data_IF_894300823866
#
_entry.id   IF_894300823866
#
_cell.length_a   1.000
_cell.length_b   1.000
_cell.length_c   1.000
_cell.angle_alpha   90.00
_cell.angle_beta   90.00
_cell.angle_gamma   90.00
#
_symmetry.space_group_name_H-M   'P 1'
#
loop_
_entity.id
_entity.type
_entity.pdbx_description
1 polymer ?
#
# COMPACT_ATOMS: atom_id res chain seq x y z
N UNK A 1 -8.95 -20.20 22.14
CA UNK A 1 -7.64 -20.72 21.20
C UNK A 1 -7.19 -19.21 21.01
N UNK A 2 -5.88 -19.53 21.45
CA UNK A 2 -4.85 -18.40 21.16
C UNK A 2 -4.22 -18.36 19.80
N UNK A 3 -4.28 -17.08 19.53
CA UNK A 3 -3.11 -17.14 17.99
C UNK A 3 -1.68 -16.37 17.98
N UNK A 4 -0.80 -16.67 18.32
CA UNK A 4 0.52 -16.39 18.00
C UNK A 4 0.81 -15.60 16.48
N UNK A 5 0.67 -14.29 16.92
CA UNK A 5 1.10 -12.95 15.79
C UNK A 5 2.41 -12.25 15.88
N UNK A 6 2.44 -12.69 17.03
CA UNK A 6 4.11 -12.22 17.67
C UNK A 6 5.11 -13.06 17.29
N UNK A 7 5.46 -13.24 15.69
CA UNK A 7 6.92 -13.84 15.11
C UNK A 7 7.84 -13.28 15.39
N UNK A 8 8.07 -13.23 16.92
CA UNK A 8 9.59 -13.34 17.17
C UNK A 8 9.33 -15.19 17.02
N UNK A 9 8.97 -15.72 16.06
CA UNK A 9 10.04 -17.26 15.82
C UNK A 9 11.54 -17.05 15.76
N UNK A 10 12.35 -17.76 16.75
CA UNK A 10 13.48 -17.89 16.63
C UNK A 10 13.77 -17.95 14.86
N UNK A 11 14.53 -16.40 14.60
CA UNK A 11 14.70 -16.00 12.73
C UNK A 11 15.94 -16.98 12.63
N UNK A 12 16.62 -17.61 13.16
CA UNK A 12 17.53 -18.61 13.46
C UNK A 12 16.91 -19.91 12.42
N UNK A 13 15.73 -20.34 12.51
CA UNK A 13 15.06 -21.82 12.29
C UNK A 13 14.39 -21.59 10.86
N UNK A 14 14.37 -20.15 10.58
CA UNK A 14 13.86 -19.79 9.22
C UNK A 14 14.45 -20.16 7.92
N UNK A 15 13.62 -21.25 7.10
CA UNK A 15 14.67 -21.35 6.23
C UNK A 15 13.79 -20.14 4.54
N UNK A 16 13.38 -19.30 5.19
CA UNK A 16 12.87 -18.45 4.43
C UNK A 16 13.82 -17.02 3.72
N UNK A 17 13.49 -17.23 2.43
CA UNK A 17 14.59 -16.77 1.43
C UNK A 17 13.98 -15.22 1.08
N UNK A 18 13.17 -14.90 1.13
CA UNK A 18 12.36 -13.70 0.85
C UNK A 18 11.70 -12.73 2.27
N UNK A 19 11.81 -11.60 2.40
CA UNK A 19 10.89 -10.69 3.55
C UNK A 19 9.96 -10.20 2.52
N UNK A 20 8.90 -10.29 3.05
CA UNK A 20 7.89 -9.03 2.78
C UNK A 20 7.30 -8.39 3.98
N UNK A 21 7.75 -6.91 3.68
CA UNK A 21 6.79 -6.29 5.07
C UNK A 21 6.03 -5.41 4.47
N UNK A 22 4.97 -5.29 5.17
CA UNK A 22 3.54 -5.06 5.26
C UNK A 22 3.73 -3.59 6.01
N UNK A 23 2.85 -2.54 6.08
CA UNK A 23 2.59 -1.53 6.55
C UNK A 23 1.07 -1.00 6.18
N UNK A 24 0.48 -1.16 7.24
CA UNK A 24 -1.12 -0.45 7.41
C UNK A 24 -1.13 1.24 7.67
N UNK A 25 -2.39 1.22 7.14
CA UNK A 25 -2.87 2.78 6.85
C UNK A 25 -2.87 3.30 8.06
N UNK A 26 -3.43 4.53 7.98
CA UNK A 26 -4.47 5.73 9.32
C UNK A 26 -5.17 4.74 10.22
N UNK A 27 -5.10 4.62 11.81
CA UNK A 27 -5.80 4.02 12.67
C UNK A 27 -5.96 2.29 12.30
N UNK A 28 -5.14 1.99 11.23
CA UNK A 28 -4.90 -0.01 11.38
C UNK A 28 -4.15 0.26 12.05
N UNK A 29 -4.04 -1.47 11.62
CA UNK A 29 -3.21 -2.67 13.04
C UNK A 29 -2.51 -3.55 11.36
N UNK A 30 -1.70 -4.16 12.19
CA UNK A 30 -0.84 -5.15 11.26
C UNK A 30 -1.60 -6.18 10.69
N UNK A 31 -2.59 -6.72 11.89
CA UNK A 31 -3.71 -7.93 10.94
C UNK A 31 -4.35 -7.13 10.09
N UNK A 32 -4.74 -6.08 9.74
CA UNK A 32 -5.05 -5.17 8.69
C UNK A 32 -4.69 -5.84 7.23
N UNK A 33 -3.36 -6.38 7.02
CA UNK A 33 -2.94 -7.28 5.90
C UNK A 33 -2.64 -8.41 6.27
N UNK A 34 -3.34 -8.91 7.17
CA UNK A 34 -3.18 -10.87 7.87
C UNK A 34 -3.82 -11.86 6.47
N UNK A 35 -4.61 -10.97 5.62
CA UNK A 35 -4.89 -11.97 4.85
C UNK A 35 -3.87 -12.00 3.56
N UNK A 36 -3.54 -11.36 3.21
CA UNK A 36 -2.22 -11.03 1.91
C UNK A 36 -1.16 -11.87 2.67
N UNK A 37 -0.84 -11.57 4.08
CA UNK A 37 0.43 -12.43 4.34
C UNK A 37 0.16 -13.50 4.45
N UNK A 38 -0.56 -14.14 4.77
CA UNK A 38 -1.50 -16.13 4.72
C UNK A 38 -1.06 -16.33 3.71
N UNK A 39 -1.69 -15.69 2.44
CA UNK A 39 -1.39 -15.92 0.63
C UNK A 39 0.14 -15.85 0.50
N UNK A 40 0.98 -14.91 0.79
CA UNK A 40 2.24 -14.78 0.51
C UNK A 40 3.01 -16.22 1.25
N UNK A 41 2.69 -16.36 2.39
CA UNK A 41 3.02 -17.68 3.21
C UNK A 41 2.84 -19.11 2.29
N UNK A 42 1.63 -18.90 1.79
CA UNK A 42 0.94 -20.34 1.43
C UNK A 42 1.46 -20.46 -0.33
N UNK A 43 1.64 -19.39 -0.32
CA UNK A 43 1.55 -19.30 -2.52
C UNK A 43 3.41 -19.99 -2.36
N UNK A 44 4.15 -19.20 -1.94
CA UNK A 44 5.62 -19.65 -1.56
C UNK A 44 6.28 -20.90 -0.50
N UNK A 45 5.43 -21.52 -0.36
CA UNK A 45 5.85 -23.01 0.66
C UNK A 45 6.79 -22.42 1.90
N UNK A 46 6.06 -21.78 2.20
CA UNK A 46 7.27 -21.30 3.29
C UNK A 46 8.25 -20.41 3.13
N UNK A 47 8.42 -20.50 1.60
CA UNK A 47 9.61 -19.51 1.58
C UNK A 47 10.14 -18.34 1.37
N UNK A 48 8.47 -17.14 1.45
CA UNK A 48 8.21 -15.95 2.42
C UNK A 48 8.31 -16.18 3.87
N UNK A 49 8.74 -14.76 4.66
CA UNK A 49 8.31 -14.54 5.71
C UNK A 49 7.93 -13.35 5.80
N UNK A 50 6.18 -12.73 6.26
CA UNK A 50 5.68 -11.64 6.20
C UNK A 50 6.71 -10.90 8.13
N UNK A 51 6.91 -9.69 7.67
CA UNK A 51 7.17 -8.78 8.55
C UNK A 51 5.57 -7.77 8.61
N UNK A 52 4.61 -8.07 9.18
CA UNK A 52 4.06 -6.89 9.75
C UNK A 52 3.64 -5.93 10.81
N UNK A 53 4.27 -4.94 10.11
CA UNK A 53 4.68 -3.60 10.80
C UNK A 53 3.89 -3.48 12.35
N UNK A 54 3.73 -3.50 13.11
CA UNK A 54 2.96 -2.90 14.15
C UNK A 54 3.52 -1.54 14.86
N UNK A 55 5.18 -1.31 14.53
CA UNK A 55 4.97 -0.15 15.40
C UNK A 55 4.02 1.45 14.96
N UNK A 56 3.21 1.77 14.20
CA UNK A 56 2.67 2.90 14.31
C UNK A 56 1.29 2.38 14.50
N UNK A 57 0.74 1.52 15.48
CA UNK A 57 -0.26 0.86 15.78
C UNK A 57 -0.40 2.12 16.96
N UNK A 58 -1.80 2.70 16.77
CA UNK A 58 -2.03 3.77 17.94
C UNK A 58 -1.15 4.77 17.66
N UNK A 59 -0.46 5.09 17.14
CA UNK A 59 1.01 6.26 16.17
C UNK A 59 0.49 6.80 15.30
N UNK A 60 -0.29 6.16 14.51
CA UNK A 60 -1.00 7.04 13.03
C UNK A 60 -1.29 8.38 12.62
N UNK A 61 -0.68 9.27 13.64
CA UNK A 61 -1.31 10.65 13.28
C UNK A 61 -0.36 12.10 14.14
N UNK A 62 1.25 11.26 14.42
CA UNK A 62 2.09 12.26 14.51
C UNK A 62 3.37 12.44 13.33
N UNK A 63 2.85 12.01 12.35
CA UNK A 63 3.31 12.70 10.86
C UNK A 63 4.07 11.54 10.34
N UNK A 64 4.56 11.80 9.15
CA UNK A 64 4.74 10.75 7.82
C UNK A 64 6.28 10.66 8.29
N UNK A 65 7.32 10.83 8.39
CA UNK A 65 8.34 11.29 8.67
C UNK A 65 8.73 10.33 9.80
N UNK A 66 7.86 10.85 11.16
CA UNK A 66 8.21 9.60 12.51
C UNK A 66 7.34 8.07 12.36
N UNK A 67 6.22 8.51 11.67
CA UNK A 67 5.66 6.86 11.10
C UNK A 67 6.91 5.97 10.26
N UNK A 68 7.00 6.61 9.07
CA UNK A 68 8.44 6.25 8.51
C UNK A 68 9.74 5.79 8.77
N UNK A 69 10.22 6.27 9.98
CA UNK A 69 11.32 6.54 11.08
C UNK A 69 11.40 4.84 11.00
N UNK A 70 9.91 4.97 12.28
CA UNK A 70 9.98 3.81 13.01
C UNK A 70 9.80 2.60 12.37
N UNK A 71 9.29 2.52 10.86
CA UNK A 71 9.07 1.18 9.87
C UNK A 71 10.61 0.76 9.68
N UNK A 72 11.49 2.16 9.37
CA UNK A 72 12.82 1.49 9.21
C UNK A 72 13.35 1.31 10.24
N UNK A 73 13.00 1.72 11.30
CA UNK A 73 13.78 1.24 12.60
C UNK A 73 13.25 -0.62 12.90
N UNK A 74 12.27 -0.73 12.79
CA UNK A 74 11.07 -1.95 12.75
C UNK A 74 11.63 -3.28 11.85
N UNK A 75 12.31 -2.81 11.13
CA UNK A 75 12.97 -3.70 9.66
C UNK A 75 14.23 -3.74 9.85
N UNK A 76 15.36 -2.67 10.28
CA UNK A 76 16.39 -2.96 10.37
C UNK A 76 16.78 -3.87 11.40
N UNK A 77 15.90 -4.52 12.09
CA UNK A 77 15.83 -5.37 13.25
C UNK A 77 15.55 -6.40 13.20
N UNK A 78 14.99 -7.08 12.11
CA UNK A 78 14.46 -8.07 11.49
C UNK A 78 15.75 -8.69 10.60
N UNK A 79 16.11 -9.74 11.36
CA UNK A 79 17.50 -10.27 10.57
C UNK A 79 17.04 -12.08 10.94
N UNK A 80 17.23 -12.47 9.41
CA UNK A 80 17.46 -14.00 9.51
C UNK A 80 18.38 -14.46 8.33
N UNK A 81 19.44 -15.43 8.66
CA UNK A 81 20.47 -15.71 7.99
C UNK A 81 20.52 -16.05 6.52
N UNK A 82 19.12 -16.72 6.92
CA UNK A 82 18.41 -17.33 4.96
C UNK A 82 17.39 -15.89 3.88
N UNK A 83 17.32 -14.98 4.20
CA UNK A 83 17.19 -14.01 3.55
C UNK A 83 17.81 -13.05 2.81
N UNK A 84 17.44 -13.53 1.43
CA UNK A 84 17.73 -12.82 0.00
C UNK A 84 17.38 -11.18 -0.03
N UNK A 85 16.36 -11.80 -0.53
CA UNK A 85 15.41 -10.52 -1.08
C UNK A 85 14.16 -9.86 -0.15
N UNK A 86 13.89 -8.75 -0.64
CA UNK A 86 13.00 -7.89 0.25
C UNK A 86 12.08 -7.60 -0.64
N UNK A 87 10.61 -7.18 -0.32
CA UNK A 87 9.22 -6.73 -0.44
C UNK A 87 8.51 -5.63 0.27
N UNK A 88 7.98 -4.39 -0.51
CA UNK A 88 7.38 -3.87 0.47
C UNK A 88 5.59 -4.13 0.26
N UNK A 89 4.96 -4.09 1.10
CA UNK A 89 3.09 -3.99 0.68
C UNK A 89 2.93 -2.74 1.48
N UNK A 90 2.68 -1.69 1.30
CA UNK A 90 1.83 -0.67 1.99
C UNK A 90 0.64 0.02 1.54
N UNK A 91 -0.71 -0.09 2.63
CA UNK A 91 -1.88 0.25 2.26
C UNK A 91 -2.16 1.65 2.66
N UNK A 92 -3.31 2.76 1.77
CA UNK A 92 -2.95 3.61 1.92
C UNK A 92 -1.69 4.78 2.87
N UNK A 93 -2.12 5.49 3.55
CA UNK A 93 -0.85 5.86 4.51
C UNK A 93 0.57 5.39 4.55
N UNK A 94 0.44 4.26 4.93
CA UNK A 94 1.32 2.59 5.15
C UNK A 94 2.28 2.95 3.38
N UNK A 95 1.48 2.99 2.97
CA UNK A 95 2.59 3.20 1.50
C UNK A 95 3.41 4.83 1.22
N UNK A 96 3.04 5.25 2.25
CA UNK A 96 4.24 6.46 2.30
C UNK A 96 4.82 6.19 3.47
N UNK A 97 3.99 5.80 4.43
CA UNK A 97 5.40 5.53 5.39
C UNK A 97 6.42 4.35 4.83
N UNK A 98 6.19 3.48 4.00
CA UNK A 98 7.43 2.67 3.12
C UNK A 98 7.88 3.60 2.57
N UNK A 99 7.50 3.89 1.50
CA UNK A 99 8.60 5.39 0.88
C UNK A 99 9.41 6.08 2.04
N UNK A 100 9.06 6.28 2.80
CA UNK A 100 9.38 7.30 3.83
C UNK A 100 10.87 6.15 4.33
N UNK A 101 10.26 4.96 4.66
CA UNK A 101 11.35 4.41 5.73
C UNK A 101 12.62 3.99 4.78
N UNK A 102 12.40 3.82 3.37
CA UNK A 102 13.21 3.32 1.90
C UNK A 102 14.34 4.35 2.10
N UNK A 103 14.07 5.59 2.36
CA UNK A 103 15.11 6.56 2.44
C UNK A 103 15.91 6.51 3.80
N UNK A 104 16.05 5.35 4.37
CA UNK A 104 17.10 5.31 5.56
C UNK A 104 17.68 3.76 5.54
N UNK A 105 16.93 2.64 4.90
CA UNK A 105 17.10 1.84 4.69
C UNK A 105 18.01 1.24 3.45
N UNK A 106 17.79 2.01 2.56
CA UNK A 106 18.38 2.13 0.94
C UNK A 106 19.87 2.82 1.46
N UNK A 107 20.92 1.53 0.81
CA UNK A 107 22.84 1.80 0.45
C UNK A 107 23.42 2.28 -0.28
N UNK A 108 22.42 2.26 -1.37
CA UNK A 108 22.55 2.49 -2.62
C UNK A 108 22.45 1.44 -3.92
N UNK A 109 22.07 0.71 -3.00
CA UNK A 109 21.87 -0.88 -3.63
C UNK A 109 21.33 -1.93 -3.47
N UNK A 110 21.08 -1.81 -2.42
CA UNK A 110 20.06 -2.81 -1.35
C UNK A 110 19.28 -2.00 -0.10
N UNK A 111 18.32 -2.63 0.23
CA UNK A 111 17.30 -2.40 1.39
C UNK A 111 17.29 -3.48 2.60
N UNK A 112 18.11 -2.91 3.53
CA UNK A 112 18.32 -3.35 5.15
C UNK A 112 19.02 -4.15 4.55
N UNK A 113 20.38 -4.40 3.20
CA UNK A 113 21.02 -5.39 3.21
C UNK A 113 20.68 -6.82 2.58
N UNK A 114 19.39 -6.50 1.90
CA UNK A 114 18.62 -7.30 1.23
C UNK A 114 18.59 -6.45 -0.35
N UNK A 115 18.05 -7.59 -1.13
CA UNK A 115 18.13 -7.11 -2.76
C UNK A 115 16.67 -6.66 -3.04
N UNK A 116 16.12 -5.54 -3.12
CA UNK A 116 14.57 -5.27 -3.52
C UNK A 116 14.05 -5.60 -4.38
N UNK A 117 13.14 -6.83 -4.38
CA UNK A 117 12.40 -7.42 -5.10
C UNK A 117 11.10 -6.63 -5.93
N UNK A 118 10.41 -6.34 -5.08
CA UNK A 118 9.07 -5.86 -5.23
C UNK A 118 8.32 -4.54 -4.24
N UNK A 119 8.30 -3.64 -5.11
CA UNK A 119 7.40 -2.27 -4.27
C UNK A 119 6.18 -2.10 -4.63
N UNK A 120 5.02 -2.29 -2.98
CA UNK A 120 3.46 -2.56 -3.87
C UNK A 120 2.91 -1.36 -2.74
N UNK A 121 2.17 -1.15 -3.71
CA UNK A 121 1.13 -0.24 -2.66
C UNK A 121 -0.38 -0.47 -3.39
N UNK A 122 -0.95 -0.29 -2.24
CA UNK A 122 -2.77 -0.24 -2.27
C UNK A 122 -3.38 1.15 -1.70
N UNK A 123 -4.13 1.86 -2.39
CA UNK A 123 -5.07 2.75 -2.13
C UNK A 123 -3.75 3.91 -1.68
N UNK A 124 -2.61 4.14 -1.67
CA UNK A 124 -1.65 5.17 -1.50
C UNK A 124 -1.62 6.55 -1.93
N UNK A 125 -2.09 7.58 -1.29
CA UNK A 125 -1.84 8.84 -1.21
C UNK A 125 -0.70 9.34 -2.07
N UNK A 126 -0.27 8.97 -3.23
CA UNK A 126 1.51 9.19 -3.56
C UNK A 126 1.07 10.43 -3.92
N UNK A 127 0.39 11.11 -4.23
CA UNK A 127 0.37 12.68 -4.79
C UNK A 127 0.10 13.67 -3.79
N UNK A 128 -0.14 13.18 -2.54
CA UNK A 128 -1.21 13.62 -1.61
C UNK A 128 -2.78 13.25 -2.15
N UNK A 129 -3.26 14.46 -0.71
CA UNK A 129 -4.70 14.52 -1.18
C UNK A 129 -4.54 16.35 -1.53
N UNK A 130 -5.48 16.85 -2.14
CA UNK A 130 -5.90 18.09 -2.12
C UNK A 130 -7.27 18.22 -2.03
N UNK A 131 -7.46 19.69 -1.37
CA UNK A 131 -9.13 20.26 -1.41
C UNK A 131 -9.96 20.04 -2.28
N UNK A 132 -9.74 20.40 -3.74
CA UNK A 132 -10.59 20.02 -4.71
C UNK A 132 -11.00 18.46 -5.13
N UNK A 133 -10.26 17.17 -4.36
CA UNK A 133 -10.60 16.19 -4.52
C UNK A 133 -11.80 15.47 -3.32
N UNK A 134 -12.02 16.44 -2.39
CA UNK A 134 -13.15 15.66 -0.99
C UNK A 134 -13.85 16.50 -1.64
N UNK A 135 -14.16 17.94 -1.83
CA UNK A 135 -15.03 19.11 -1.57
C UNK A 135 -16.37 18.68 -1.95
N UNK A 136 -16.61 18.08 -3.01
CA UNK A 136 -18.30 17.72 -3.25
C UNK A 136 -18.69 16.93 -1.89
N UNK A 137 -18.13 15.82 -2.21
CA UNK A 137 -18.98 15.00 -1.22
C UNK A 137 -18.70 14.96 -0.14
N UNK A 138 -17.68 15.04 0.60
CA UNK A 138 -17.49 15.43 2.01
C UNK A 138 -17.65 16.90 2.46
N UNK A 139 -18.27 17.81 2.09
CA UNK A 139 -18.38 19.25 1.88
C UNK A 139 -19.83 19.08 3.68
N UNK A 140 -20.27 18.54 3.17
CA UNK A 140 -21.81 18.56 4.21
C UNK A 140 -20.99 18.07 5.73
N UNK A 141 -19.47 17.08 6.15
CA UNK A 141 -19.00 16.55 7.17
C UNK A 141 -17.44 17.50 7.41
N UNK A 142 -17.06 17.98 6.77
CA UNK A 142 -15.65 18.79 6.84
C UNK A 142 -15.86 19.74 8.25
N UNK A 143 -16.71 19.94 8.84
CA UNK A 143 -16.69 20.73 10.16
C UNK A 143 -16.47 19.40 11.18
N UNK A 144 -16.88 18.57 10.58
CA UNK A 144 -17.11 17.47 11.59
C UNK A 144 -15.17 16.90 11.50
N UNK A 145 -14.98 16.66 10.23
CA UNK A 145 -13.32 16.50 10.45
C UNK A 145 -12.31 17.08 10.70
N UNK A 146 -12.72 18.56 10.95
CA UNK A 146 -12.06 19.52 10.95
C UNK A 146 -10.79 19.61 12.33
N UNK A 147 -11.33 19.02 13.09
CA UNK A 147 -10.85 18.83 14.49
C UNK A 147 -9.75 17.77 14.59
N UNK A 148 -9.73 16.49 13.59
CA UNK A 148 -8.76 15.51 13.02
C UNK A 148 -7.96 16.29 12.30
N UNK A 149 -8.22 16.69 11.37
CA UNK A 149 -6.99 17.49 10.25
C UNK A 149 -6.22 18.36 11.08
N UNK A 150 -6.54 19.06 12.07
CA UNK A 150 -6.09 20.24 12.82
C UNK A 150 -4.95 19.12 13.71
N UNK A 151 -5.37 18.36 14.36
CA UNK A 151 -4.58 17.94 15.27
C UNK A 151 -4.08 16.42 14.62
N UNK A 152 -3.93 15.67 13.43
CA UNK A 152 -3.11 15.14 12.91
C UNK A 152 -2.38 15.12 12.05
N UNK A 153 -1.04 15.46 12.34
CA UNK A 153 -0.30 15.64 11.69
C UNK A 153 0.04 14.89 10.88
N UNK A 154 -0.26 13.71 10.23
CA UNK A 154 0.00 12.91 9.75
C UNK A 154 -1.17 13.14 8.21
N UNK A 155 -2.41 13.80 8.65
CA UNK A 155 -3.23 14.22 7.66
C UNK A 155 -3.16 15.28 7.04
N UNK A 156 -2.11 16.53 7.92
CA UNK A 156 -1.60 17.94 7.06
C UNK A 156 -0.34 17.10 6.58
N UNK A 157 0.46 16.00 6.52
CA UNK A 157 1.00 15.93 5.58
C UNK A 157 0.53 14.96 4.46
N UNK A 158 -0.28 14.64 4.09
CA UNK A 158 -0.59 14.03 3.47
C UNK A 158 -2.00 14.97 2.54
N UNK A 159 -2.59 15.97 3.18
CA UNK A 159 -2.83 17.05 2.50
C UNK A 159 -1.84 18.65 2.17
N UNK A 160 -0.57 17.97 1.98
CA UNK A 160 0.54 18.87 1.79
C UNK A 160 0.43 20.36 2.04
N UNK A 161 0.08 20.28 3.32
CA UNK A 161 -0.23 21.31 4.19
C UNK A 161 1.33 21.65 4.95
N UNK A 162 2.31 20.73 4.72
CA UNK A 162 3.37 20.46 5.09
C UNK A 162 4.77 19.75 3.63
N UNK A 163 5.94 20.06 3.98
CA UNK A 163 6.99 19.76 2.58
C UNK A 163 6.68 18.20 2.52
N UNK A 164 6.25 17.17 3.37
CA UNK A 164 7.06 15.80 3.60
C UNK A 164 6.46 15.39 2.52
N UNK A 165 5.35 15.22 1.87
CA UNK A 165 5.04 14.80 0.50
C UNK A 165 5.77 15.18 -0.55
N UNK A 166 6.14 16.44 -0.85
CA UNK A 166 6.68 17.35 -1.09
C UNK A 166 8.45 16.79 -1.85
N UNK A 167 9.03 16.19 -0.46
CA UNK A 167 10.04 16.18 -0.35
C UNK A 167 10.60 14.29 -0.56
N UNK A 168 9.80 13.85 -0.67
CA UNK A 168 9.43 12.18 -1.21
C UNK A 168 9.45 12.12 -2.71
N UNK A 169 9.81 13.35 -3.69
CA UNK A 169 10.28 13.45 -4.85
C UNK A 169 11.81 13.70 -5.40
N UNK A 170 12.13 13.98 -4.16
CA UNK A 170 14.08 13.72 -4.26
C UNK A 170 14.36 12.78 -4.60
N UNK A 171 15.70 12.44 -5.28
CA UNK A 171 16.14 11.14 -5.64
C UNK A 171 16.82 10.37 -4.05
N UNK A 172 16.68 11.45 -3.10
CA UNK A 172 16.81 10.45 -1.80
C UNK A 172 15.53 9.40 -1.47
N UNK A 173 14.13 9.49 -2.16
CA UNK A 173 13.13 8.73 -1.47
C UNK A 173 13.03 8.04 -2.86
N UNK A 174 13.29 8.31 -4.53
CA UNK A 174 12.94 7.87 -5.65
C UNK A 174 14.12 6.64 -5.88
N UNK A 175 15.24 7.23 -5.22
CA UNK A 175 16.22 6.24 -5.48
C UNK A 175 15.88 4.90 -5.48
N UNK A 176 15.87 4.88 -3.73
CA UNK A 176 15.53 3.70 -3.17
C UNK A 176 14.02 2.63 -4.25
N UNK A 177 13.17 3.28 -4.41
CA UNK A 177 12.43 2.91 -5.43
C UNK A 177 12.59 2.21 -6.44
N UNK A 178 13.20 3.08 -7.32
CA UNK A 178 14.00 2.76 -8.43
C UNK A 178 14.96 1.48 -8.08
N UNK A 179 15.54 1.09 -7.15
CA UNK A 179 16.24 0.46 -7.14
C UNK A 179 15.43 -1.49 -7.05
N UNK A 180 14.30 -1.60 -6.86
CA UNK A 180 13.37 -2.56 -6.74
C UNK A 180 13.64 -2.78 -8.34
N UNK A 181 13.21 -4.34 -8.33
CA UNK A 181 13.03 -5.18 -9.80
C UNK A 181 11.46 -4.79 -10.23
N UNK A 182 10.20 -4.69 -9.73
CA UNK A 182 8.97 -4.30 -9.94
C UNK A 182 8.75 -3.04 -8.73
N UNK A 183 7.80 -2.59 -9.72
CA UNK A 183 6.76 -1.80 -8.42
C UNK A 183 5.02 -1.63 -9.06
N UNK A 184 4.26 -1.84 -8.44
CA UNK A 184 2.71 -2.05 -8.23
C UNK A 184 2.16 -1.40 -7.44
N UNK A 185 1.23 -0.46 -8.17
CA UNK A 185 0.33 0.55 -7.84
C UNK A 185 -1.32 0.10 -7.93
N UNK A 186 -2.09 -0.33 -6.59
CA UNK A 186 -3.41 -0.22 -6.86
C UNK A 186 -4.21 0.72 -6.67
N UNK A 187 -5.62 1.12 -7.21
CA UNK A 187 -6.14 1.94 -6.58
C UNK A 187 -7.90 1.60 -7.18
N UNK A 188 -8.63 1.67 -6.55
CA UNK A 188 -10.02 1.68 -6.32
C UNK A 188 -10.89 2.56 -7.44
N UNK A 189 -11.63 2.32 -8.82
CA UNK A 189 -12.47 3.39 -9.46
C UNK A 189 -13.11 4.20 -9.15
N UNK A 190 -13.87 3.49 -8.26
CA UNK A 190 -14.90 3.95 -7.66
C UNK A 190 -15.05 3.68 -6.05
N UNK A 191 -15.33 4.27 -5.36
CA UNK A 191 -15.59 4.05 -3.97
C UNK A 191 -14.59 4.45 -3.31
N UNK A 192 -13.44 5.36 -3.50
CA UNK A 192 -12.18 5.42 -2.76
C UNK A 192 -12.09 6.95 -2.46
N UNK A 193 -12.99 6.97 -1.74
CA UNK A 193 -13.31 8.85 -0.74
C UNK A 193 -11.99 9.24 0.31
N UNK A 194 -11.56 8.38 0.14
CA UNK A 194 -9.96 8.59 1.55
C UNK A 194 -8.69 9.38 0.38
N UNK A 195 -8.87 8.29 -1.03
CA UNK A 195 -7.52 8.40 -1.61
C UNK A 195 -8.28 8.72 -2.88
N UNK A 196 -7.30 10.09 -3.87
CA UNK A 196 -7.96 9.78 -5.15
C UNK A 196 -7.16 9.06 -5.58
N UNK A 197 -7.85 8.91 -6.72
CA UNK A 197 -7.30 7.84 -7.98
C UNK A 197 -6.54 8.25 -8.76
N UNK A 198 -6.20 9.22 -9.13
CA UNK A 198 -5.11 9.93 -9.26
C UNK A 198 -3.89 10.20 -8.33
N UNK A 199 -4.12 10.39 -6.89
CA UNK A 199 -2.85 10.32 -6.47
C UNK A 199 -2.82 8.75 -6.37
N UNK A 200 -3.61 7.66 -6.39
CA UNK A 200 -3.07 6.49 -6.19
C UNK A 200 -2.21 5.83 -7.01
N UNK A 201 -2.68 6.48 -8.43
CA UNK A 201 -1.76 5.97 -9.81
C UNK A 201 -1.10 6.68 -10.45
N UNK A 202 -0.80 8.05 -9.60
CA UNK A 202 -0.18 9.12 -10.38
C UNK A 202 -0.14 9.00 -12.19
N UNK A 203 -2.23 9.90 -11.82
CA UNK A 203 -2.34 10.05 -13.31
C UNK A 203 -3.32 11.11 -13.63
N UNK A 204 -3.42 11.82 -14.34
CA UNK A 204 -3.81 12.70 -15.16
C UNK A 204 -5.57 12.74 -15.51
N UNK A 205 -5.67 11.13 -16.03
CA UNK A 205 -7.41 10.54 -15.95
C UNK A 205 -7.68 10.39 -14.99
N UNK A 206 -9.09 10.64 -15.26
CA UNK A 206 -10.14 9.82 -14.23
C UNK A 206 -10.33 8.51 -14.06
N UNK A 207 -10.56 7.79 -12.89
CA UNK A 207 -11.10 6.17 -13.09
C UNK A 207 -11.79 5.88 -13.81
N UNK A 208 -12.97 6.76 -13.46
CA UNK A 208 -13.81 6.54 -14.60
C UNK A 208 -14.25 6.72 -16.00
N UNK A 209 -13.04 7.34 -16.83
CA UNK A 209 -12.35 7.66 -18.17
C UNK A 209 -11.80 6.37 -18.24
N UNK A 210 -11.02 5.65 -18.11
CA UNK A 210 -10.02 4.30 -18.20
C UNK A 210 -11.29 2.97 -17.96
N UNK A 211 -12.37 3.21 -17.34
CA UNK A 211 -13.22 2.35 -17.68
C UNK A 211 -14.02 2.23 -18.82
N UNK A 212 -14.49 3.20 -19.32
CA UNK A 212 -15.32 3.92 -21.02
C UNK A 212 -14.48 2.92 -22.15
N UNK A 213 -13.26 3.22 -21.91
CA UNK A 213 -12.00 2.83 -22.82
C UNK A 213 -11.84 1.18 -23.28
N UNK A 214 -11.86 0.86 -22.19
CA UNK A 214 -11.63 -0.77 -21.92
C UNK A 214 -12.51 -1.78 -22.05
N UNK A 215 -12.25 -2.30 -23.29
CA UNK A 215 -13.86 -3.44 -23.71
C UNK A 215 -13.70 -4.20 -22.77
N UNK A 216 -15.46 -4.31 -22.54
CA UNK A 216 -15.58 -5.03 -21.25
C UNK A 216 -15.94 -6.80 -21.66
N UNK A 217 -14.59 -7.50 -21.38
CA UNK A 217 -14.95 -8.56 -21.11
C UNK A 217 -15.18 -8.73 -19.73
N UNK A 218 -16.27 -9.64 -19.46
CA UNK A 218 -17.24 -9.67 -18.25
C UNK A 218 -16.45 -10.52 -17.56
N UNK A 219 -16.12 -10.38 -16.04
CA UNK A 219 -16.14 -11.47 -14.71
C UNK A 219 -14.85 -11.51 -13.93
N UNK A 220 -14.06 -10.22 -14.10
CA UNK A 220 -12.66 -9.50 -13.03
C UNK A 220 -13.14 -9.04 -12.66
N UNK A 221 -13.37 -9.12 -11.45
CA UNK A 221 -13.43 -8.35 -10.05
C UNK A 221 -12.11 -6.98 -9.92
N UNK A 222 -11.37 -7.39 -10.70
CA UNK A 222 -9.76 -6.76 -11.12
C UNK A 222 -9.41 -6.43 -12.60
N UNK A 223 -9.13 -5.23 -12.79
CA UNK A 223 -8.41 -4.94 -14.20
C UNK A 223 -7.18 -4.44 -13.98
N UNK A 224 -6.41 -5.07 -13.87
CA UNK A 224 -5.02 -4.87 -14.53
C UNK A 224 -4.78 -4.17 -15.65
N UNK A 225 -4.29 -2.70 -16.02
CA UNK A 225 -4.36 -2.00 -16.83
C UNK A 225 -2.83 -1.68 -17.19
N UNK A 226 -1.77 -2.27 -17.48
CA UNK A 226 -1.04 -1.26 -18.10
C UNK A 226 -1.00 0.18 -18.90
N UNK A 227 -1.15 1.03 -17.74
CA UNK A 227 -1.25 2.68 -17.92
C UNK A 227 0.58 2.55 -18.72
N UNK A 228 0.59 2.93 -20.32
CA UNK A 228 1.81 3.41 -20.42
C UNK A 228 2.24 4.65 -19.48
N UNK A 229 3.47 4.76 -19.49
CA UNK A 229 3.94 6.20 -18.64
C UNK A 229 3.76 7.11 -20.01
N UNK A 230 3.61 8.01 -19.91
CA UNK A 230 3.27 9.13 -20.81
C UNK A 230 4.49 10.66 -20.72
N UNK A 231 5.65 9.60 -21.14
CA UNK A 231 7.15 10.81 -20.48
C UNK A 231 7.00 11.85 -21.26
N UNK A 232 6.00 12.52 -20.45
CA UNK A 232 5.74 13.76 -21.48
C UNK A 232 5.19 15.52 -20.17
N UNK A 233 5.71 14.71 -19.16
CA UNK A 233 5.66 15.44 -17.91
C UNK A 233 6.46 16.42 -17.54
N UNK A 234 6.43 17.43 -16.81
CA UNK A 234 7.71 17.78 -15.90
C UNK A 234 6.87 17.92 -14.44
N UNK A 235 7.51 17.69 -13.48
CA UNK A 235 7.25 17.17 -11.93
C UNK A 235 6.60 16.54 -11.42
N UNK A 236 5.92 16.44 -10.13
CA UNK A 236 5.99 15.03 -9.17
C UNK A 236 5.08 13.70 -9.46
N UNK A 237 3.98 13.85 -10.71
CA UNK A 237 3.87 13.25 -11.62
C UNK A 237 4.45 12.13 -12.54
N UNK A 238 5.29 12.79 -13.29
CA UNK A 238 6.57 12.53 -14.02
C UNK A 238 7.68 11.70 -13.41
N UNK A 239 8.05 12.51 -12.65
CA UNK A 239 9.03 11.88 -11.16
C UNK A 239 8.60 9.93 -10.63
N UNK A 240 7.24 9.92 -10.85
CA UNK A 240 6.71 8.57 -9.77
C UNK A 240 6.55 7.91 -11.26
N UNK A 241 6.11 8.07 -12.57
CA UNK A 241 5.47 7.34 -13.53
C UNK A 241 6.66 6.59 -14.22
N UNK A 242 7.63 8.04 -14.54
CA UNK A 242 9.08 7.24 -14.96
C UNK A 242 9.95 6.10 -14.14
N UNK A 243 9.09 6.02 -13.03
CA UNK A 243 9.87 4.61 -12.46
C UNK A 243 9.41 3.39 -13.15
N UNK A 244 8.37 3.41 -14.00
CA UNK A 244 8.53 2.35 -14.70
C UNK A 244 6.86 1.01 -13.79
N UNK A 245 6.34 1.87 -13.40
CA UNK A 245 5.30 1.17 -12.26
C UNK A 245 4.16 0.38 -13.07
N UNK A 246 3.96 -0.85 -12.80
CA UNK A 246 2.49 -1.76 -13.28
C UNK A 246 1.23 -1.02 -12.80
N UNK A 247 0.57 -0.63 -13.01
CA UNK A 247 -0.66 0.45 -12.40
C UNK A 247 -2.44 -0.44 -12.55
N UNK A 248 -2.49 -0.52 -11.41
CA UNK A 248 -3.73 -1.73 -11.66
C UNK A 248 -5.13 -0.89 -11.02
N UNK A 249 -5.96 -0.50 -11.71
CA UNK A 249 -7.30 0.00 -11.46
C UNK A 249 -8.24 -1.00 -10.86
N UNK A 250 -8.96 -0.92 -9.90
CA UNK A 250 -9.91 -2.04 -9.27
C UNK A 250 -10.72 -1.48 -9.52
N UNK A 251 -11.91 -2.45 -9.89
CA UNK A 251 -13.51 -1.99 -10.16
C UNK A 251 -14.23 -2.75 -9.17
N UNK A 252 -14.66 -2.71 -7.80
CA UNK A 252 -15.70 -3.68 -6.78
C UNK A 252 -16.75 -3.43 -7.61
N UNK A 253 -17.51 -4.64 -7.38
CA UNK A 253 -19.10 -4.96 -7.17
C UNK A 253 -20.08 -3.65 -6.93
N UNK A 254 -20.67 -3.17 -6.93
CA UNK A 254 -21.89 -2.42 -6.14
C UNK A 254 -22.12 -2.88 -4.92
N UNK A 255 -22.26 -2.67 -4.01
CA UNK A 255 -23.29 -2.83 -2.67
C UNK A 255 -24.35 -3.32 -3.44
N UNK A 256 -24.55 -5.02 -2.74
CA UNK A 256 -25.91 -5.32 -2.85
C UNK A 256 -27.23 -4.88 -1.81
N UNK A 257 -26.78 -4.21 -0.92
CA UNK A 257 -27.44 -3.33 0.19
C UNK A 257 -27.66 -2.00 -0.39
N UNK A 258 -28.82 -1.16 -1.19
CA UNK A 258 -28.62 0.00 -1.53
C UNK A 258 -28.38 1.35 -0.40
N UNK A 259 -28.62 0.67 1.03
CA UNK A 259 -28.83 1.83 2.05
C UNK A 259 -27.18 1.65 2.73
N UNK A 260 -26.26 0.90 2.27
CA UNK A 260 -24.94 0.60 2.40
C UNK A 260 -24.10 1.15 1.84
N UNK A 261 -24.79 0.92 0.26
CA UNK A 261 -24.04 2.05 -1.14
C UNK A 261 -24.08 3.08 -0.97
N UNK A 262 -24.90 3.75 -0.17
CA UNK A 262 -24.86 5.36 0.31
C UNK A 262 -24.08 6.02 1.19
N UNK A 263 -23.65 4.81 1.96
CA UNK A 263 -22.33 5.09 2.75
C UNK A 263 -20.94 5.38 2.52
N UNK A 264 -20.65 6.36 2.73
CA UNK A 264 -18.71 6.48 2.23
C UNK A 264 -17.92 5.82 2.68
N UNK A 265 -18.23 5.25 3.98
CA UNK A 265 -17.16 4.32 4.21
C UNK A 265 -17.60 2.30 3.53
N UNK A 266 -18.61 2.45 2.83
CA UNK A 266 -19.01 0.65 2.39
C UNK A 266 -18.00 0.48 0.98
N UNK A 267 -17.77 1.32 0.56
CA UNK A 267 -17.31 0.87 -0.78
C UNK A 267 -15.57 0.26 -0.68
N UNK A 268 -15.18 1.02 0.53
CA UNK A 268 -12.92 1.39 -0.26
C UNK A 268 -12.26 0.92 0.56
N UNK A 269 -11.90 -0.67 0.15
CA UNK A 269 -10.85 -1.39 0.20
C UNK A 269 -10.55 -2.29 -0.37
N UNK A 270 -9.30 -1.70 -1.40
CA UNK A 270 -8.69 -2.43 -2.35
C UNK A 270 -8.43 -3.71 -1.85
N UNK A 271 -8.00 -3.57 -0.48
CA UNK A 271 -7.24 -4.48 0.09
C UNK A 271 -8.31 -5.29 1.10
N UNK A 272 -8.55 -6.49 1.22
CA UNK A 272 -9.12 -7.72 2.40
C UNK A 272 -9.06 -7.59 3.62
N UNK A 273 -9.10 -6.33 4.35
CA UNK A 273 -8.57 -6.14 5.89
C UNK A 273 -9.24 -6.91 6.78
N UNK A 274 -8.31 -7.50 7.95
CA UNK A 274 -8.65 -8.31 9.03
C UNK A 274 -8.94 -7.50 10.24
N UNK A 275 -9.82 -6.80 10.43
CA UNK A 275 -9.72 -5.66 12.02
C UNK A 275 -9.84 -6.73 13.30
N UNK A 276 -9.06 -6.65 14.22
CA UNK A 276 -9.16 -7.11 15.73
C UNK A 276 -10.19 -6.17 16.07
N UNK A 277 -10.60 -6.71 17.43
CA UNK A 277 -11.69 -6.34 18.81
C UNK A 277 -12.67 -5.32 17.74
N UNK A 278 -12.79 -3.97 18.48
CA UNK A 278 -14.68 -3.38 18.53
C UNK A 278 -14.79 -3.14 17.58
N UNK A 279 -13.89 -2.92 16.18
CA UNK A 279 -13.54 -2.19 15.07
C UNK A 279 -14.42 -3.81 14.13
N UNK A 280 -14.10 -4.82 14.54
CA UNK A 280 -15.13 -6.07 13.69
C UNK A 280 -16.32 -5.60 13.77
N UNK A 281 -16.88 -5.12 14.88
CA UNK A 281 -18.52 -4.36 14.63
C UNK A 281 -18.44 -3.56 13.04
N UNK A 282 -18.04 -2.89 12.68
CA UNK A 282 -17.07 -2.09 11.38
C UNK A 282 -17.47 -3.08 10.43
N UNK A 283 -17.18 -4.33 10.44
CA UNK A 283 -16.64 -5.19 9.23
C UNK A 283 -17.91 -5.51 8.54
N UNK A 284 -18.97 -5.52 8.78
CA UNK A 284 -20.22 -6.01 7.71
C UNK A 284 -20.38 -5.01 6.75
N UNK A 285 -19.97 -3.28 7.03
CA UNK A 285 -20.24 -2.74 6.39
C UNK A 285 -18.90 -2.05 5.85
N UNK A 286 -17.64 -2.27 5.71
CA UNK A 286 -16.67 -2.70 5.17
C UNK A 286 -16.18 -3.60 3.88
N UNK A 287 -17.02 -4.65 3.95
CA UNK A 287 -17.46 -5.72 2.88
C UNK A 287 -15.51 -6.20 2.89
N UNK A 288 -14.41 -6.32 3.74
CA UNK A 288 -13.28 -6.98 3.20
C UNK A 288 -12.91 -8.52 2.63
N UNK A 289 -14.48 -8.97 2.32
CA UNK A 289 -13.68 -10.19 1.41
C UNK A 289 -13.94 -9.65 0.03
N UNK A 290 -14.42 -8.73 -0.85
CA UNK A 290 -14.44 -8.01 -2.33
C UNK A 290 -12.96 -7.95 -2.54
N UNK A 291 -12.21 -7.51 -1.68
CA UNK A 291 -11.02 -7.74 -2.11
C UNK A 291 -10.25 -8.93 -2.22
N UNK A 292 -10.68 -9.77 -1.65
CA UNK A 292 -9.79 -11.32 -1.77
C UNK A 292 -9.05 -11.59 -2.83
N UNK A 293 -9.63 -11.55 -3.87
CA UNK A 293 -9.19 -11.95 -5.79
C UNK A 293 -8.14 -10.63 -5.40
N UNK A 294 -8.27 -9.87 -5.50
CA UNK A 294 -7.13 -8.80 -5.58
C UNK A 294 -5.82 -9.26 -4.79
N UNK A 295 -6.29 -9.55 -3.30
CA UNK A 295 -5.17 -9.88 -2.51
C UNK A 295 -4.30 -11.28 -3.01
N UNK A 296 -5.08 -11.96 -3.52
CA UNK A 296 -4.92 -13.03 -4.00
C UNK A 296 -3.47 -12.83 -5.38
N UNK A 297 -4.25 -11.76 -5.90
CA UNK A 297 -3.64 -11.63 -7.46
C UNK A 297 -2.21 -10.95 -7.28
N UNK A 298 -1.92 -9.90 -6.07
CA UNK A 298 -1.24 -9.47 -5.63
C UNK A 298 0.14 -9.88 -5.06
N UNK A 299 -0.53 -11.03 -4.03
CA UNK A 299 0.44 -11.99 -3.30
C UNK A 299 1.13 -12.92 -4.36
N UNK A 300 0.30 -13.87 -5.27
CA UNK A 300 1.11 -13.98 -6.60
C UNK A 300 2.15 -13.53 -7.34
N UNK A 301 2.00 -12.34 -7.15
CA UNK A 301 2.40 -11.03 -8.53
C UNK A 301 3.95 -10.54 -7.30
N UNK A 302 3.98 -10.97 -5.85
CA UNK A 302 5.22 -10.26 -5.40
C UNK A 302 5.54 -11.86 -5.18
N UNK A 303 5.25 -12.92 -5.09
CA UNK A 303 6.22 -14.39 -5.25
C UNK A 303 6.89 -14.47 -6.58
N UNK A 304 5.85 -14.10 -7.60
CA UNK A 304 6.83 -14.91 -8.80
C UNK A 304 7.61 -13.53 -8.98
N UNK A 305 7.66 -12.63 -8.29
CA UNK A 305 8.70 -11.13 -8.78
C UNK A 305 9.93 -11.52 -7.90
N UNK A 306 9.96 -12.17 -6.32
CA UNK A 306 10.69 -11.98 -5.80
C UNK A 306 11.20 -13.55 -5.69
N UNK A 307 11.13 -14.79 -6.59
CA UNK A 307 11.25 -15.74 -7.13
C UNK A 307 12.13 -15.46 -8.39
N UNK A 308 11.79 -14.54 -9.13
CA UNK A 308 12.61 -14.35 -10.40
C UNK A 308 13.85 -13.79 -9.91
N UNK A 309 13.64 -12.54 -9.14
CA UNK A 309 15.21 -11.93 -8.23
C UNK A 309 15.72 -12.82 -7.52
N UNK A 310 15.58 -13.87 -6.80
CA UNK A 310 16.12 -14.86 -6.13
C UNK A 310 16.72 -15.95 -7.35
N UNK A 311 16.36 -15.92 -8.53
CA UNK A 311 16.80 -16.54 -9.32
C UNK A 311 18.35 -16.18 -9.68
N UNK A 312 17.91 -14.80 -10.28
CA UNK A 312 18.76 -13.89 -11.00
C UNK A 312 19.91 -13.34 -10.13
N UNK A 313 20.04 -13.26 -8.58
CA UNK A 313 20.97 -13.14 -7.63
C UNK A 313 21.76 -14.30 -7.08
N UNK A 314 21.64 -15.12 -7.93
CA UNK A 314 22.24 -16.52 -7.55
C UNK A 314 23.50 -17.18 -8.72
N UNK A 315 24.27 -16.60 -9.78
CA UNK A 315 25.37 -16.56 -10.11
C UNK A 315 26.43 -16.28 -9.93
#
# INVERSE_FOLDING_TARGET
MWWSWVAIVDATSLVAEHLVVTVHGLSGFATDLGYVGRRLEAESDGRVVVLACTCNEGRTTDGLAAGGRRVADEVSRFEAPSLRTISFLGNSLGGLYARYALAHLFDGNLVAGLVPAAFVTTAAPHLGVTDATYAPLLAPLAPLLAPIDAVSRSVRDVMRQTTVVRDMYDNRFLDPLRAFRARRAYAAVDGDFMVPFRSALFTETAGQTFFAEAKPTNTSLVRCLDIPSRGTGCGELAALDDLGWSKCAVSLPPDANPLLAALPLAHNKVVALERAGVKRLATPFERTDVGRPVMDDLARWIWHTASATLRDGGG
#
